data_IF_527796946088
#
_entry.id   IF_527796946088
#
_cell.length_a   1.000
_cell.length_b   1.000
_cell.length_c   1.000
_cell.angle_alpha   90.00
_cell.angle_beta   90.00
_cell.angle_gamma   90.00
#
_symmetry.space_group_name_H-M   'P 1'
#
loop_
_entity.id
_entity.type
_entity.pdbx_description
1 polymer ?
#
# COMPACT_ATOMS: atom_id res chain seq x y z
N UNK A 1 -24.41 40.12 -73.67
CA UNK A 1 -23.69 39.68 -72.27
C UNK A 1 -22.82 38.56 -72.87
N UNK A 2 -21.64 38.56 -73.64
CA UNK A 2 -20.05 39.30 -73.36
C UNK A 2 -19.35 38.31 -72.40
N UNK A 3 -18.52 37.87 -72.89
CA UNK A 3 -17.34 37.03 -72.59
C UNK A 3 -16.84 36.47 -71.44
N UNK A 4 -16.03 35.31 -71.36
CA UNK A 4 -14.55 34.79 -71.93
C UNK A 4 -13.33 35.79 -70.70
N UNK A 5 -12.76 34.90 -69.97
CA UNK A 5 -11.54 34.68 -69.57
C UNK A 5 -10.80 36.45 -69.29
N UNK A 6 -10.10 36.39 -68.48
CA UNK A 6 -8.50 36.37 -68.72
C UNK A 6 -7.69 35.74 -67.49
N UNK A 7 -6.48 34.67 -67.86
CA UNK A 7 -5.05 34.98 -69.10
C UNK A 7 -4.93 36.15 -68.16
N UNK A 8 -3.97 35.53 -67.27
CA UNK A 8 -2.55 36.42 -67.20
C UNK A 8 -1.21 35.80 -65.98
N UNK A 9 -0.66 35.25 -66.76
CA UNK A 9 0.49 34.84 -65.49
C UNK A 9 2.12 36.08 -65.86
N UNK A 10 2.85 36.27 -65.29
CA UNK A 10 4.26 35.58 -65.42
C UNK A 10 5.12 35.33 -64.08
N UNK A 11 6.15 34.65 -65.00
CA UNK A 11 7.62 34.90 -64.12
C UNK A 11 8.31 36.26 -63.38
N UNK A 12 9.64 36.21 -62.84
CA UNK A 12 10.26 35.29 -62.30
C UNK A 12 11.62 35.36 -62.36
N UNK A 13 12.28 34.72 -61.08
CA UNK A 13 13.42 34.53 -60.81
C UNK A 13 14.41 35.76 -59.54
N UNK A 14 14.77 35.83 -58.54
CA UNK A 14 16.13 35.95 -58.36
C UNK A 14 16.47 36.24 -56.75
N UNK A 15 17.02 35.48 -55.70
CA UNK A 15 17.46 33.88 -55.99
C UNK A 15 18.82 33.83 -54.54
N UNK A 16 19.05 32.50 -54.98
CA UNK A 16 20.17 31.90 -54.15
C UNK A 16 20.27 31.86 -52.56
N UNK A 17 20.68 30.76 -52.16
CA UNK A 17 21.62 30.21 -50.97
C UNK A 17 21.32 31.00 -49.33
N UNK A 18 21.21 29.94 -48.70
CA UNK A 18 21.84 28.44 -48.26
C UNK A 18 20.97 28.13 -47.06
N UNK A 19 21.08 26.72 -47.08
CA UNK A 19 21.48 25.23 -47.47
C UNK A 19 21.13 24.08 -46.80
N UNK A 20 20.99 22.94 -47.44
CA UNK A 20 20.55 21.78 -46.59
C UNK A 20 20.24 21.23 -45.05
N UNK A 21 18.98 20.60 -45.26
CA UNK A 21 19.16 19.29 -45.00
C UNK A 21 19.49 17.85 -44.35
N UNK A 22 18.75 17.57 -43.51
CA UNK A 22 18.99 15.60 -43.55
C UNK A 22 17.95 15.45 -42.42
N UNK A 23 16.79 14.38 -42.85
CA UNK A 23 16.50 13.67 -42.40
C UNK A 23 17.34 12.03 -42.61
N UNK A 24 17.62 11.29 -41.31
CA UNK A 24 17.88 9.98 -41.55
C UNK A 24 17.03 8.89 -40.89
N UNK A 25 16.16 8.08 -41.24
CA UNK A 25 15.68 6.50 -40.59
C UNK A 25 16.84 5.61 -41.03
N UNK A 26 17.40 4.97 -39.97
CA UNK A 26 17.97 3.63 -40.22
C UNK A 26 17.65 2.48 -39.06
N UNK A 27 17.26 1.27 -39.95
CA UNK A 27 17.20 0.41 -38.64
C UNK A 27 18.64 -0.22 -38.90
N UNK A 28 19.42 -0.97 -37.94
CA UNK A 28 20.27 -2.24 -38.23
C UNK A 28 20.88 -3.28 -36.97
N UNK A 29 20.25 -4.00 -37.42
CA UNK A 29 20.66 -5.70 -36.50
C UNK A 29 21.75 -5.94 -36.62
N UNK A 30 23.03 -6.11 -35.66
CA UNK A 30 23.83 -6.68 -35.04
C UNK A 30 24.04 -8.09 -34.18
N UNK A 31 24.13 -9.42 -34.76
CA UNK A 31 23.93 -10.31 -33.20
C UNK A 31 25.92 -10.35 -33.41
N UNK A 32 26.41 -10.40 -31.73
CA UNK A 32 27.61 -10.72 -31.11
C UNK A 32 27.60 -11.44 -29.88
N UNK A 33 28.29 -12.30 -29.90
CA UNK A 33 28.26 -13.50 -28.54
C UNK A 33 29.28 -13.63 -28.27
N UNK A 34 29.46 -14.14 -26.76
CA UNK A 34 30.40 -14.35 -25.66
C UNK A 34 31.37 -13.24 -25.11
N UNK A 35 30.94 -13.15 -23.60
CA UNK A 35 32.01 -13.27 -22.54
C UNK A 35 31.06 -13.03 -21.67
N UNK A 36 31.12 -13.84 -20.16
CA UNK A 36 31.10 -13.02 -19.01
C UNK A 36 32.00 -11.84 -18.52
N UNK A 37 31.44 -10.68 -18.41
CA UNK A 37 31.59 -9.51 -17.02
C UNK A 37 30.26 -9.20 -16.74
N UNK A 38 30.00 -8.70 -15.55
CA UNK A 38 28.63 -8.55 -14.66
C UNK A 38 27.92 -7.38 -15.44
N UNK A 39 26.60 -7.85 -15.46
CA UNK A 39 25.78 -6.99 -15.54
C UNK A 39 25.50 -5.15 -14.95
N UNK A 40 27.03 -4.35 -15.91
CA UNK A 40 26.44 -3.21 -15.15
C UNK A 40 25.29 -2.47 -15.93
N UNK A 41 24.20 -2.36 -15.05
CA UNK A 41 23.31 -1.30 -14.83
C UNK A 41 23.22 -0.51 -16.00
N UNK A 42 22.40 -0.64 -17.70
CA UNK A 42 22.15 0.29 -18.54
C UNK A 42 22.57 2.29 -17.88
N UNK A 43 23.27 2.99 -18.32
CA UNK A 43 23.66 4.07 -18.12
C UNK A 43 22.01 5.14 -17.48
N UNK A 44 21.78 5.13 -16.10
CA UNK A 44 20.43 5.71 -16.33
C UNK A 44 20.54 6.93 -17.50
N UNK A 45 19.22 7.53 -18.32
CA UNK A 45 19.33 8.47 -18.91
C UNK A 45 18.83 9.86 -17.81
N UNK A 46 19.88 10.60 -17.77
CA UNK A 46 19.89 11.38 -16.91
C UNK A 46 19.44 13.21 -17.97
N UNK A 47 18.57 13.77 -17.66
CA UNK A 47 17.89 14.52 -18.82
C UNK A 47 18.80 15.85 -18.92
N UNK A 48 18.85 16.09 -20.03
CA UNK A 48 20.52 17.76 -20.31
C UNK A 48 19.57 18.29 -18.99
N UNK A 49 20.86 19.03 -18.50
CA UNK A 49 20.83 19.89 -17.54
C UNK A 49 20.67 19.75 -15.79
N UNK A 50 20.50 18.18 -15.77
CA UNK A 50 20.41 17.39 -14.27
C UNK A 50 21.78 17.13 -14.24
N UNK A 51 22.27 17.07 -12.84
CA UNK A 51 23.08 16.07 -12.52
C UNK A 51 22.27 14.63 -11.97
N UNK A 52 23.33 13.30 -11.92
CA UNK A 52 22.42 11.91 -12.14
C UNK A 52 21.77 12.09 -10.29
N UNK A 53 22.88 12.78 -9.28
CA UNK A 53 21.81 12.47 -7.73
C UNK A 53 20.94 13.04 -8.00
N UNK A 54 20.17 14.94 -8.76
CA UNK A 54 19.05 15.73 -9.35
C UNK A 54 18.04 14.48 -9.68
N UNK A 55 18.96 13.81 -10.97
CA UNK A 55 17.55 13.21 -11.70
C UNK A 55 17.09 11.84 -10.55
N UNK A 56 17.73 10.95 -9.55
CA UNK A 56 17.92 10.27 -8.55
C UNK A 56 16.74 10.52 -8.19
N UNK A 57 17.08 11.67 -6.91
CA UNK A 57 16.18 12.24 -6.46
C UNK A 57 14.82 12.63 -6.93
N UNK A 58 14.46 12.67 -8.48
CA UNK A 58 13.48 13.38 -9.12
C UNK A 58 12.70 11.71 -9.53
N UNK A 59 12.97 11.12 -9.73
CA UNK A 59 12.76 9.64 -10.02
C UNK A 59 12.23 8.97 -8.43
N UNK A 60 12.83 9.47 -7.39
CA UNK A 60 12.68 8.49 -6.26
C UNK A 60 11.13 10.13 -5.88
N UNK A 61 10.99 11.08 -5.73
CA UNK A 61 10.07 11.71 -5.87
C UNK A 61 8.76 11.25 -6.63
N UNK A 62 8.72 11.06 -7.75
CA UNK A 62 7.66 9.99 -8.68
C UNK A 62 7.34 9.05 -8.12
N UNK A 63 8.35 8.14 -7.93
CA UNK A 63 7.95 6.48 -7.25
C UNK A 63 7.18 7.25 -5.58
N UNK A 64 7.48 7.73 -4.89
CA UNK A 64 6.90 8.18 -3.55
C UNK A 64 5.73 9.20 -4.11
N UNK A 65 5.53 9.82 -4.84
CA UNK A 65 4.04 10.30 -5.13
C UNK A 65 2.60 9.29 -5.76
N UNK A 66 3.37 7.95 -6.04
CA UNK A 66 2.61 6.76 -6.65
C UNK A 66 1.41 6.17 -5.63
N UNK A 67 2.66 6.01 -4.34
CA UNK A 67 1.93 5.70 -2.96
C UNK A 67 1.22 7.30 -2.22
N UNK A 68 1.36 7.93 -2.62
CA UNK A 68 0.88 9.04 -1.35
C UNK A 68 -0.66 8.69 -0.95
N UNK A 69 -0.98 9.08 0.21
CA UNK A 69 -2.66 9.10 0.84
C UNK A 69 -3.25 10.69 0.63
N UNK A 70 -4.35 10.92 -0.17
CA UNK A 70 -4.89 12.06 -0.50
C UNK A 70 -6.15 12.06 0.18
N UNK A 71 -6.36 13.36 0.42
CA UNK A 71 -7.74 13.29 0.91
C UNK A 71 -9.02 12.93 -0.32
N UNK A 72 -9.75 12.09 0.39
CA UNK A 72 -11.38 11.38 -0.45
C UNK A 72 -12.71 11.83 0.13
N UNK A 73 -12.75 12.95 0.35
CA UNK A 73 -13.95 13.48 1.16
C UNK A 73 -13.52 13.97 2.19
N UNK A 74 -14.57 14.50 3.61
CA UNK A 74 -14.58 14.78 4.77
C UNK A 74 -14.28 13.38 5.17
N UNK A 75 -13.02 13.56 6.39
CA UNK A 75 -12.49 12.74 7.13
C UNK A 75 -12.02 11.74 6.60
N UNK A 76 -12.12 11.51 5.44
CA UNK A 76 -11.82 10.05 4.49
C UNK A 76 -10.25 10.40 3.32
N UNK A 77 -9.86 9.14 3.34
CA UNK A 77 -8.43 9.58 2.45
C UNK A 77 -8.38 8.35 1.28
N UNK A 78 -7.60 7.98 0.73
CA UNK A 78 -7.73 7.59 -0.37
C UNK A 78 -6.15 7.32 -0.67
N UNK A 79 -5.69 5.96 -1.39
CA UNK A 79 -4.59 5.52 -1.31
C UNK A 79 -3.79 4.80 -2.39
N UNK A 80 -3.77 4.71 -3.81
CA UNK A 80 -3.67 4.28 -4.76
C UNK A 80 -2.24 3.27 -4.41
N UNK A 81 -1.87 1.93 -5.26
CA UNK A 81 -0.84 1.44 -4.71
C UNK A 81 -1.15 0.08 -6.29
N UNK A 82 -0.57 0.87 -7.34
CA UNK A 82 -0.41 0.47 -8.76
C UNK A 82 0.24 -0.94 -8.41
N UNK A 83 1.79 -1.11 -7.61
CA UNK A 83 2.15 -2.37 -7.44
C UNK A 83 1.79 -3.72 -6.82
N UNK A 84 0.69 -3.17 -6.13
CA UNK A 84 -0.04 -4.28 -5.53
C UNK A 84 -1.68 -4.56 -6.38
N UNK A 85 -1.55 -3.69 -7.44
CA UNK A 85 -3.15 -3.67 -8.23
C UNK A 85 -4.48 -3.03 -7.53
N UNK A 86 -4.57 -2.06 -6.69
CA UNK A 86 -5.21 -2.14 -5.49
C UNK A 86 -5.41 0.01 -5.50
N UNK A 87 -7.16 -0.22 -4.79
CA UNK A 87 -6.73 1.30 -4.21
C UNK A 87 -6.96 1.02 -2.74
N UNK A 88 -6.82 1.55 -2.16
CA UNK A 88 -6.75 1.82 -0.36
C UNK A 88 -7.75 2.74 -0.11
N UNK A 89 -8.89 2.56 0.40
CA UNK A 89 -10.00 4.05 1.35
C UNK A 89 -9.37 4.20 3.34
N UNK A 90 -9.14 5.29 3.40
CA UNK A 90 -9.16 5.01 4.98
C UNK A 90 -10.22 5.86 5.44
N UNK A 91 -11.03 5.51 6.34
CA UNK A 91 -12.34 6.49 6.68
C UNK A 91 -12.51 5.77 8.44
N UNK A 92 -13.46 6.48 8.78
CA UNK A 92 -14.09 6.39 10.30
C UNK A 92 -14.85 4.13 10.28
N UNK A 93 -14.71 4.14 9.32
CA UNK A 93 -15.60 2.50 9.26
C UNK A 93 -14.18 1.57 9.27
N UNK A 94 -13.09 2.34 8.98
CA UNK A 94 -11.52 1.54 9.42
C UNK A 94 -10.94 1.28 7.97
N UNK A 95 -10.05 0.58 7.12
CA UNK A 95 -9.54 0.24 6.30
C UNK A 95 -9.93 -0.59 5.17
N UNK A 96 -10.16 0.24 3.97
CA UNK A 96 -10.88 -0.91 3.06
C UNK A 96 -9.93 -1.31 1.62
N UNK A 97 -9.59 -1.66 1.13
CA UNK A 97 -9.20 -2.17 -0.34
C UNK A 97 -9.83 -2.41 -1.33
N UNK A 98 -9.65 -2.32 -2.25
CA UNK A 98 -10.35 -3.35 -3.66
C UNK A 98 -9.81 -3.00 -5.30
N UNK A 99 -9.75 -3.61 -5.89
CA UNK A 99 -9.67 -3.18 -7.43
C UNK A 99 -10.99 -3.25 -8.07
N UNK A 100 -11.70 -3.31 -7.74
CA UNK A 100 -13.21 -3.41 -8.48
C UNK A 100 -13.70 -4.58 -8.53
N UNK A 101 -13.12 -5.39 -8.54
CA UNK A 101 -13.50 -6.73 -8.84
C UNK A 101 -14.00 -7.93 -7.14
N UNK A 102 -13.03 -7.14 -6.03
CA UNK A 102 -13.14 -7.59 -5.00
C UNK A 102 -13.47 -6.52 -3.96
N UNK A 103 -13.67 -6.86 -2.57
CA UNK A 103 -13.47 -5.66 -1.40
C UNK A 103 -12.80 -6.19 -0.29
N UNK A 104 -12.53 -5.59 0.43
CA UNK A 104 -11.57 -6.23 1.59
C UNK A 104 -11.64 -5.38 2.84
N UNK A 105 -11.93 -5.74 3.66
CA UNK A 105 -11.73 -4.39 4.97
C UNK A 105 -11.25 -4.69 6.30
N UNK A 106 -10.99 -3.82 7.25
CA UNK A 106 -10.46 -4.51 8.47
C UNK A 106 -10.35 -3.25 9.20
N UNK A 107 -10.98 -3.61 10.47
CA UNK A 107 -11.22 -2.12 11.72
C UNK A 107 -11.08 -2.93 13.00
N UNK A 108 -10.14 -2.44 13.75
CA UNK A 108 -10.34 -2.55 14.87
C UNK A 108 -11.51 -2.61 15.91
N UNK A 109 -12.20 -3.48 16.72
CA UNK A 109 -13.31 -3.38 17.36
C UNK A 109 -12.91 -3.38 18.37
N UNK A 110 -12.00 -3.98 19.44
CA UNK A 110 -11.17 -4.00 20.65
C UNK A 110 -9.82 -4.40 21.13
N UNK A 111 -9.37 -4.12 22.23
CA UNK A 111 -8.07 -4.65 22.69
C UNK A 111 -7.80 -4.94 23.74
N UNK A 112 -6.80 -6.09 24.37
CA UNK A 112 -7.45 -5.89 26.28
C UNK A 112 -7.00 -7.57 26.62
N UNK A 113 -7.70 -7.57 27.09
CA UNK A 113 -7.40 -9.36 27.87
C UNK A 113 -9.05 -9.94 28.26
N UNK A 114 -9.25 -10.21 27.23
CA UNK A 114 -10.35 -11.36 28.03
C UNK A 114 -11.41 -10.45 27.95
N UNK A 115 -12.41 -10.89 29.43
CA UNK A 115 -13.53 -10.42 30.03
C UNK A 115 -13.24 -8.60 30.15
N UNK A 116 -11.85 -7.76 29.95
CA UNK A 116 -11.23 -6.90 30.76
C UNK A 116 -10.93 -6.09 29.35
N UNK A 117 -11.15 -6.69 28.26
CA UNK A 117 -11.12 -5.50 26.78
C UNK A 117 -12.46 -4.39 27.16
N UNK A 118 -11.49 -3.09 26.05
CA UNK A 118 -12.37 -2.03 25.79
C UNK A 118 -12.42 -1.91 24.57
N UNK A 119 -13.68 -1.99 24.07
CA UNK A 119 -14.72 -1.40 22.82
C UNK A 119 -13.97 -0.29 22.06
N UNK A 120 -13.67 -0.30 21.10
CA UNK A 120 -13.46 0.94 20.13
C UNK A 120 -14.19 1.24 19.74
N UNK A 121 -15.20 2.37 20.17
CA UNK A 121 -16.54 2.73 19.85
C UNK A 121 -16.58 3.49 19.25
N UNK A 122 -15.53 4.47 19.14
CA UNK A 122 -15.14 6.01 18.32
C UNK A 122 -13.89 6.75 18.10
N UNK A 123 -13.83 7.12 16.75
CA UNK A 123 -12.68 7.42 16.34
C UNK A 123 -12.41 8.66 16.74
N UNK A 124 -10.99 8.98 17.51
CA UNK A 124 -11.02 10.81 18.29
C UNK A 124 -10.10 11.54 17.13
N UNK A 125 -8.89 10.61 16.60
CA UNK A 125 -8.51 11.15 14.98
C UNK A 125 -8.40 10.30 13.89
N UNK A 126 -8.46 10.85 13.16
CA UNK A 126 -7.62 10.01 11.62
C UNK A 126 -7.17 11.36 10.99
N UNK A 127 -5.71 11.35 10.53
CA UNK A 127 -4.88 12.19 10.18
C UNK A 127 -3.65 11.42 8.77
N UNK A 128 -3.15 12.14 8.35
CA UNK A 128 -2.19 11.48 7.25
C UNK A 128 -0.74 12.46 7.19
N UNK A 129 0.34 11.69 6.59
CA UNK A 129 1.46 11.94 6.59
C UNK A 129 2.37 11.44 5.22
N UNK A 130 2.45 12.31 4.22
CA UNK A 130 2.29 11.74 3.05
C UNK A 130 2.26 10.56 2.49
N UNK A 131 2.48 8.95 2.69
CA UNK A 131 1.72 7.79 2.12
C UNK A 131 1.65 7.04 3.51
N UNK A 132 1.83 7.95 4.95
CA UNK A 132 0.99 6.84 5.61
C UNK A 132 -0.09 7.63 6.49
N UNK A 133 -1.57 6.89 6.73
CA UNK A 133 -2.95 6.75 7.55
C UNK A 133 -2.19 7.31 9.08
N UNK A 134 -2.96 7.60 10.03
CA UNK A 134 -2.59 7.58 11.64
C UNK A 134 -3.92 7.27 11.64
N UNK A 135 -4.51 6.68 12.53
CA UNK A 135 -5.91 6.83 13.03
C UNK A 135 -5.40 6.63 15.31
N UNK A 136 -5.84 7.67 15.65
CA UNK A 136 -5.66 7.98 16.94
C UNK A 136 -7.36 7.04 17.72
N UNK A 137 -7.31 5.75 18.09
CA UNK A 137 -8.86 5.25 18.34
C UNK A 137 -8.96 5.68 19.98
N UNK A 138 -7.89 5.30 20.96
CA UNK A 138 -7.92 6.53 22.52
C UNK A 138 -6.72 6.86 22.92
N UNK A 139 -6.75 7.30 23.88
CA UNK A 139 -5.98 7.46 23.96
C UNK A 139 -4.11 6.80 24.78
N UNK A 140 -4.52 5.34 24.64
CA UNK A 140 -3.46 4.66 24.22
C UNK A 140 -3.26 3.59 23.45
N UNK A 141 -4.30 3.26 22.60
CA UNK A 141 -4.18 2.88 21.42
C UNK A 141 -4.09 3.63 19.77
N UNK A 142 -3.33 4.03 18.86
CA UNK A 142 -3.17 4.58 17.77
C UNK A 142 -2.75 3.36 16.69
N UNK A 143 -3.34 3.49 15.67
CA UNK A 143 -3.26 2.48 14.35
C UNK A 143 -2.40 3.52 13.00
N UNK A 144 -1.63 2.98 12.80
CA UNK A 144 -1.27 3.47 11.45
C UNK A 144 -1.25 2.34 10.11
N UNK A 145 -1.24 3.10 8.60
CA UNK A 145 -1.26 2.52 7.37
C UNK A 145 -0.07 2.85 6.38
N UNK A 146 0.76 2.54 6.49
CA UNK A 146 1.88 2.86 5.32
C UNK A 146 1.68 2.14 4.09
N UNK A 147 1.34 2.85 3.03
CA UNK A 147 1.14 2.61 1.39
C UNK A 147 2.82 2.75 0.91
N UNK A 148 2.68 1.30 0.35
CA UNK A 148 4.48 1.15 -0.11
C UNK A 148 4.44 0.16 -1.23
N UNK A 149 5.54 0.31 -2.34
CA UNK A 149 5.55 -0.66 -3.46
C UNK A 149 5.23 -2.23 -3.09
N UNK A 150 5.39 -2.60 -1.82
CA UNK A 150 5.30 -3.98 -1.06
C UNK A 150 4.04 -4.57 -0.96
N UNK A 151 3.34 -3.79 -0.40
CA UNK A 151 1.96 -3.90 0.00
C UNK A 151 1.64 -2.42 1.31
N UNK A 152 0.28 -2.55 2.09
CA UNK A 152 0.16 -1.87 3.10
C UNK A 152 1.12 -2.30 4.19
N UNK A 153 1.78 -1.78 4.93
CA UNK A 153 2.36 -2.08 6.51
C UNK A 153 1.25 -1.35 7.66
N UNK A 154 0.55 -2.55 8.33
CA UNK A 154 -0.29 -1.45 9.83
C UNK A 154 0.96 -1.89 10.83
N UNK A 155 0.93 -0.71 11.46
CA UNK A 155 1.09 -0.99 13.04
C UNK A 155 0.59 -0.40 14.01
N UNK A 156 0.61 -0.81 15.20
CA UNK A 156 -0.19 -0.75 16.29
C UNK A 156 0.81 -0.05 17.31
N UNK A 157 0.35 0.88 18.03
CA UNK A 157 1.17 1.53 18.93
C UNK A 157 0.39 1.52 20.17
N UNK A 158 0.75 0.33 21.63
CA UNK A 158 -0.16 0.51 23.00
C UNK A 158 0.49 1.01 23.96
N UNK A 159 0.15 2.34 24.25
CA UNK A 159 1.24 3.58 24.77
C UNK A 159 1.71 2.68 26.48
N UNK A 160 0.33 1.87 26.82
CA UNK A 160 0.50 1.40 28.05
C UNK A 160 -0.27 0.15 28.84
N UNK A 161 0.28 -0.67 29.21
CA UNK A 161 -0.69 -1.75 29.55
C UNK A 161 -2.42 -1.63 29.50
N UNK A 162 -3.22 -2.53 28.71
CA UNK A 162 -4.37 -2.00 29.47
C UNK A 162 -5.25 -2.54 30.20
N UNK A 163 -5.11 -2.75 31.43
CA UNK A 163 -5.85 -2.95 32.47
C UNK A 163 -4.68 -4.42 33.24
N UNK A 164 -5.24 -5.60 33.97
CA UNK A 164 -4.82 -6.41 34.51
C UNK A 164 -4.65 -8.00 33.73
N UNK A 165 -3.73 -8.17 33.30
CA UNK A 165 -3.36 -9.48 32.55
C UNK A 165 -3.65 -10.95 32.84
N UNK A 166 -4.29 -11.13 34.21
CA UNK A 166 -4.87 -12.18 35.16
C UNK A 166 -4.24 -13.19 34.40
N UNK A 167 -2.60 -13.28 33.83
CA UNK A 167 -1.96 -14.34 32.82
C UNK A 167 -2.81 -14.70 31.57
N UNK A 168 -3.76 -13.95 31.12
CA UNK A 168 -3.43 -13.67 29.46
C UNK A 168 -3.06 -13.07 28.54
N UNK A 169 -2.83 -13.34 27.53
CA UNK A 169 -2.38 -12.35 26.55
C UNK A 169 -2.83 -11.03 26.65
N UNK A 170 -2.60 -10.29 25.82
CA UNK A 170 -3.36 -9.22 25.04
C UNK A 170 -3.50 -9.91 23.89
N UNK A 171 -4.51 -9.19 23.40
CA UNK A 171 -5.52 -9.41 22.29
C UNK A 171 -6.08 -7.60 21.76
N UNK A 172 -5.21 -7.72 19.96
CA UNK A 172 -6.12 -6.70 19.48
C UNK A 172 -6.91 -7.48 18.47
N UNK A 173 -8.75 -7.11 18.55
CA UNK A 173 -9.38 -8.03 17.70
C UNK A 173 -9.91 -6.61 16.44
N UNK A 174 -9.69 -7.37 15.00
CA UNK A 174 -10.19 -6.65 13.79
C UNK A 174 -11.03 -7.52 13.26
N UNK A 175 -12.33 -6.78 12.86
CA UNK A 175 -13.28 -7.52 12.36
C UNK A 175 -13.29 -7.41 10.69
N UNK A 176 -12.92 -8.44 10.17
CA UNK A 176 -12.35 -8.60 8.50
C UNK A 176 -13.90 -8.48 7.97
N UNK A 177 -14.39 -7.69 6.72
CA UNK A 177 -15.53 -7.68 5.70
C UNK A 177 -15.21 -7.84 4.40
N UNK A 178 -15.84 -7.92 3.87
CA UNK A 178 -15.81 -7.46 2.06
C UNK A 178 -16.11 -8.89 1.37
N UNK A 179 -15.84 -9.27 0.42
CA UNK A 179 -16.24 -10.43 -0.48
C UNK A 179 -15.06 -12.09 -0.48
N UNK A 180 -13.99 -11.40 0.04
CA UNK A 180 -12.67 -12.59 0.48
C UNK A 180 -13.02 -13.31 1.94
N UNK A 181 -12.64 -14.28 1.86
CA UNK A 181 -13.13 -15.27 3.14
C UNK A 181 -11.22 -15.29 3.50
N UNK A 182 -11.36 -15.40 4.93
CA UNK A 182 -10.03 -15.00 5.34
C UNK A 182 -9.60 -16.96 5.93
N UNK A 183 -8.67 -17.57 5.41
CA UNK A 183 -8.42 -19.14 6.27
C UNK A 183 -7.00 -18.84 6.63
N UNK A 184 -6.56 -19.65 7.68
CA UNK A 184 -5.13 -19.52 8.29
C UNK A 184 -4.17 -20.55 7.42
N UNK A 185 -2.95 -20.08 7.15
CA UNK A 185 -1.83 -20.92 6.69
C UNK A 185 -0.73 -20.75 7.18
N UNK A 186 0.25 -21.42 7.83
CA UNK A 186 1.27 -21.54 8.40
C UNK A 186 1.48 -20.80 9.35
N UNK A 187 0.53 -19.85 10.11
CA UNK A 187 0.28 -18.86 10.95
C UNK A 187 0.33 -17.39 10.43
N UNK A 188 0.14 -17.40 9.00
CA UNK A 188 -0.44 -16.08 8.28
C UNK A 188 -2.13 -16.21 8.11
N UNK A 189 -2.60 -15.17 7.57
CA UNK A 189 -3.96 -15.00 7.33
C UNK A 189 -3.99 -15.11 6.13
N UNK A 190 -4.35 -15.88 5.25
CA UNK A 190 -5.15 -15.71 4.00
C UNK A 190 -6.34 -15.28 3.38
N UNK A 191 -6.23 -14.83 2.29
CA UNK A 191 -7.93 -14.33 1.70
C UNK A 191 -7.84 -14.68 0.52
N UNK A 192 -9.13 -15.79 0.27
CA UNK A 192 -9.21 -16.56 -0.64
C UNK A 192 -11.11 -15.93 -1.38
N UNK A 193 -10.68 -16.05 -2.70
CA UNK A 193 -12.04 -15.59 -3.29
C UNK A 193 -13.26 -16.96 -3.37
N UNK A 194 -13.90 -16.62 -4.18
CA UNK A 194 -15.47 -17.60 -4.44
C UNK A 194 -15.19 -18.52 -4.43
N UNK A 195 -13.48 -19.25 -5.41
CA UNK A 195 -13.43 -19.88 -5.93
C UNK A 195 -12.17 -20.82 -5.43
N UNK A 196 -11.73 -20.34 -4.24
CA UNK A 196 -10.34 -20.82 -3.50
C UNK A 196 -9.43 -19.86 -3.84
N UNK A 197 -8.93 -19.18 -5.02
CA UNK A 197 -7.83 -18.55 -5.01
C UNK A 197 -7.75 -17.82 -4.05
N UNK A 198 -6.23 -17.31 -3.79
CA UNK A 198 -5.55 -16.52 -2.29
C UNK A 198 -5.39 -15.92 -3.35
N UNK A 199 -5.71 -14.37 -2.89
CA UNK A 199 -5.73 -13.45 -3.47
C UNK A 199 -4.87 -12.49 -2.59
N UNK A 200 -4.85 -11.98 -1.43
CA UNK A 200 -4.25 -11.23 -0.56
C UNK A 200 -4.01 -12.28 0.86
N UNK A 201 -2.68 -11.66 1.87
CA UNK A 201 -2.17 -12.21 2.51
C UNK A 201 -1.56 -11.34 3.45
N UNK A 202 -2.06 -11.22 4.72
CA UNK A 202 -1.68 -11.06 6.09
C UNK A 202 -0.84 -11.16 6.84
N UNK A 203 0.48 -11.13 6.80
CA UNK A 203 1.96 -12.00 7.33
C UNK A 203 2.31 -11.00 7.81
N UNK A 204 4.17 -11.38 8.44
CA UNK A 204 4.75 -10.94 8.95
C UNK A 204 4.51 -10.09 10.43
N UNK A 205 3.58 -10.33 10.67
CA UNK A 205 3.46 -9.86 12.43
C UNK A 205 4.72 -9.86 13.10
N UNK A 206 5.15 -8.86 13.40
CA UNK A 206 6.47 -8.47 14.03
C UNK A 206 5.48 -7.55 15.40
N UNK A 207 6.17 -7.78 16.48
CA UNK A 207 6.11 -7.14 17.47
C UNK A 207 7.38 -6.96 18.58
N UNK A 208 7.39 -5.31 18.61
CA UNK A 208 8.47 -5.37 19.76
C UNK A 208 8.02 -4.36 21.25
N UNK A 209 8.76 -4.53 22.43
CA UNK A 209 8.74 -3.63 23.51
C UNK A 209 9.21 -2.67 23.21
N UNK A 210 9.07 -1.83 24.67
CA UNK A 210 10.32 -0.31 24.44
C UNK A 210 11.81 -0.28 24.43
N UNK A 211 11.68 -1.33 25.22
CA UNK A 211 13.37 -2.10 24.61
C UNK A 211 13.94 -2.07 23.89
N UNK A 212 13.07 -2.58 22.27
CA UNK A 212 13.74 -3.25 21.49
C UNK A 212 13.69 -4.94 21.02
N UNK A 213 13.17 -5.13 22.57
CA UNK A 213 12.96 -6.82 22.59
C UNK A 213 11.66 -7.31 21.37
N UNK A 214 11.54 -8.30 20.96
CA UNK A 214 10.79 -9.00 20.15
C UNK A 214 10.18 -9.98 21.55
N UNK A 215 8.68 -9.77 21.45
CA UNK A 215 7.52 -9.90 22.23
C UNK A 215 6.75 -11.26 21.26
N UNK A 216 6.42 -12.34 22.15
CA UNK A 216 5.85 -13.11 21.03
C UNK A 216 4.54 -12.78 20.94
N UNK A 217 4.26 -13.14 19.84
CA UNK A 217 2.61 -12.83 19.10
C UNK A 217 2.63 -13.80 18.01
N UNK A 218 1.32 -13.58 17.60
CA UNK A 218 0.77 -14.97 16.38
C UNK A 218 -0.66 -14.08 15.76
N UNK A 219 -0.91 -14.78 14.98
CA UNK A 219 -2.24 -14.37 14.29
C UNK A 219 -3.02 -15.27 14.97
N UNK A 220 -4.41 -14.89 15.24
CA UNK A 220 -5.52 -16.01 14.92
C UNK A 220 -6.77 -15.58 14.07
N UNK A 221 -7.93 -16.50 14.11
CA UNK A 221 -8.94 -16.76 13.23
C UNK A 221 -9.58 -17.11 14.16
N UNK A 222 -11.35 -16.21 14.56
CA UNK A 222 -12.24 -16.28 15.53
C UNK A 222 -13.50 -16.43 14.33
N UNK A 223 -14.78 -16.90 14.69
CA UNK A 223 -16.28 -16.56 13.99
C UNK A 223 -16.62 -15.82 15.28
N UNK A 224 -15.99 -15.64 16.53
CA UNK A 224 -16.61 -15.17 17.66
C UNK A 224 -15.98 -14.14 17.75
N UNK A 225 -16.93 -12.59 17.90
CA UNK A 225 -16.38 -11.64 18.05
C UNK A 225 -16.89 -11.07 19.75
N UNK A 226 -16.30 -10.99 20.84
CA UNK A 226 -16.73 -10.18 22.15
C UNK A 226 -17.59 -8.92 21.97
N UNK A 227 -17.28 -7.94 20.82
CA UNK A 227 -17.74 -7.26 20.64
C UNK A 227 -18.79 -6.71 19.96
N UNK A 228 -19.52 -5.78 20.12
CA UNK A 228 -20.94 -5.63 19.53
C UNK A 228 -20.70 -4.38 18.10
N UNK A 229 -19.65 -3.75 18.17
CA UNK A 229 -19.38 -2.98 17.10
C UNK A 229 -19.04 -3.44 15.57
N UNK A 230 -19.56 -3.27 14.61
CA UNK A 230 -18.84 -4.03 13.50
C UNK A 230 -19.00 -5.95 13.32
N UNK A 231 -19.77 -6.27 13.37
CA UNK A 231 -20.20 -7.40 13.34
C UNK A 231 -19.42 -7.89 11.94
N UNK A 232 -18.80 -9.10 12.16
CA UNK A 232 -18.75 -9.74 11.04
C UNK A 232 -18.73 -11.41 11.28
N UNK A 233 -18.45 -12.05 9.80
CA UNK A 233 -18.49 -13.63 10.32
C UNK A 233 -17.42 -13.79 11.06
N UNK A 234 -15.68 -12.75 10.43
CA UNK A 234 -14.69 -13.32 11.31
C UNK A 234 -14.04 -12.48 11.65
N UNK A 235 -13.28 -12.28 12.81
CA UNK A 235 -12.28 -11.69 13.40
C UNK A 235 -10.92 -12.38 13.57
N UNK A 236 -9.62 -11.08 12.78
CA UNK A 236 -8.59 -11.84 13.32
C UNK A 236 -8.38 -10.89 14.90
N UNK A 237 -7.19 -11.91 15.11
CA UNK A 237 -6.91 -11.51 16.32
C UNK A 237 -5.35 -11.62 16.54
N UNK A 238 -4.70 -10.77 16.66
CA UNK A 238 -3.27 -10.31 17.16
C UNK A 238 -3.09 -11.00 18.52
N UNK A 239 -2.75 -11.95 18.76
CA UNK A 239 -2.62 -12.30 20.24
C UNK A 239 -0.81 -12.35 20.86
N UNK A 240 -0.35 -11.78 21.80
CA UNK A 240 0.77 -11.01 22.16
C UNK A 240 0.72 -11.57 23.77
N UNK A 241 2.06 -12.85 24.24
CA UNK A 241 2.42 -12.97 25.10
C UNK A 241 3.04 -11.72 25.40
N UNK A 242 2.94 -10.38 26.40
CA UNK A 242 3.60 -9.37 26.63
C UNK A 242 3.60 -9.35 28.21
N UNK A 243 3.22 -10.84 28.56
CA UNK A 243 3.66 -11.03 30.40
C UNK A 243 4.95 -10.08 30.82
N UNK A 244 6.02 -9.92 30.40
CA UNK A 244 6.96 -9.49 30.72
C UNK A 244 7.71 -8.25 29.60
N UNK A 245 6.76 -7.92 28.71
CA UNK A 245 7.10 -6.58 27.84
C UNK A 245 7.13 -5.37 28.44
N UNK A 246 8.04 -4.67 27.87
CA UNK A 246 8.31 -3.16 28.36
C UNK A 246 7.29 -2.02 27.43
N UNK A 247 6.89 -1.26 27.79
CA UNK A 247 5.46 -0.48 27.20
C UNK A 247 6.06 0.96 26.60
N UNK A 248 5.95 0.99 25.48
CA UNK A 248 4.70 1.51 24.55
C UNK A 248 5.06 0.10 23.89
N UNK A 249 4.23 -0.68 23.04
CA UNK A 249 4.32 -1.87 22.06
C UNK A 249 4.43 -1.65 20.88
N UNK A 250 4.41 -2.14 20.04
CA UNK A 250 4.98 -1.75 18.10
C UNK A 250 4.25 -3.43 17.79
N UNK A 251 3.50 -3.32 17.02
CA UNK A 251 2.94 -4.24 16.30
C UNK A 251 2.74 -4.55 14.88
N UNK A 252 3.37 -5.10 14.21
CA UNK A 252 3.24 -4.49 12.38
C UNK A 252 3.49 -5.84 11.58
N UNK A 253 2.13 -5.65 11.46
CA UNK A 253 1.70 -6.57 10.39
C UNK A 253 1.70 -6.63 8.78
N UNK A 254 1.44 -6.91 7.67
CA UNK A 254 1.52 -6.55 6.34
C UNK A 254 0.31 -7.28 5.24
N UNK A 255 -0.11 -6.69 5.15
CA UNK A 255 -1.39 -6.45 3.71
C UNK A 255 -0.39 -6.61 2.75
N UNK A 256 -0.39 -7.98 1.69
CA UNK A 256 -0.07 -8.15 0.40
C UNK A 256 -0.73 -8.40 -0.59
N UNK A 257 -0.44 -8.27 -1.78
CA UNK A 257 -1.29 -9.13 -2.76
C UNK A 257 -0.32 -10.75 -2.65
N UNK A 258 -0.97 -12.09 -2.66
CA UNK A 258 -0.81 -13.13 -2.69
C UNK A 258 -0.23 -13.51 -4.07
N UNK A 259 1.05 -13.32 -4.51
CA UNK A 259 2.11 -13.49 -5.50
C UNK A 259 1.31 -14.89 -6.33
N UNK A 260 0.54 -14.71 -7.18
CA UNK A 260 1.02 -16.21 -8.62
C UNK A 260 2.19 -16.82 -8.49
N UNK A 261 2.80 -17.25 -7.50
CA UNK A 261 3.82 -18.78 -7.92
C UNK A 261 3.10 -19.78 -9.16
N UNK A 262 3.44 -19.16 -10.46
CA UNK A 262 3.04 -20.69 -11.28
C UNK A 262 3.90 -22.00 -11.19
N UNK A 263 2.94 -22.64 -10.94
CA UNK A 263 3.76 -24.18 -10.65
C UNK A 263 4.18 -24.97 -12.06
#
# INVERSE_FOLDING_TARGET
>A
MTTFNPIYSPSAQRGRLQTIKLLFLATLTAIGVLLLTGRQAAPAFVPDGLTAAEWESIQNQIAAAEYRVTPDGDAAYTAPNQAQGWTAQFNADGAQVTNGDWTWSLVPTGYGYSDAAIELTELQNLSTLNDTVTYQWDANLSEWWLNSPNGLEQGFTVQERPGQAQGQPLRINMAVSGSLTPVMDNGDVLFQDANGETILRYDRLHVVDANGQQVPAQLKLSVDSPFTIHHSPFTIQIVIDDAHAAYPLTIDPWLQQAKLTAS
#
